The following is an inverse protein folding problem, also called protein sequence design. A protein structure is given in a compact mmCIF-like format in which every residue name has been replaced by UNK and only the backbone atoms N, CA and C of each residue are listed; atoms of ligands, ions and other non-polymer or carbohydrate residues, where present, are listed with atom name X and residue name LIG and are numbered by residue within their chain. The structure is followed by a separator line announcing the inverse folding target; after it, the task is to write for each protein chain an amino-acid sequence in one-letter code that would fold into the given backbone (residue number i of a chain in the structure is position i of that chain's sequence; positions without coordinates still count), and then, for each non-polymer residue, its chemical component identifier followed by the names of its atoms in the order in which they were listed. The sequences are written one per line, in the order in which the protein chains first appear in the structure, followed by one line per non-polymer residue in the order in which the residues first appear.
data_IF_751974060894
#
_entry.id   IF_751974060894
#
_cell.length_a   1.000
_cell.length_b   1.000
_cell.length_c   1.000
_cell.angle_alpha   90.00
_cell.angle_beta   90.00
_cell.angle_gamma   90.00
#
_symmetry.space_group_name_H-M   'P 1'
#
loop_
_entity.id
_entity.type
_entity.pdbx_description
1 polymer ?
#
# COMPACT_ATOMS: atom_id res chain seq x y z
N UNK A 1 9.15 11.63 -19.18
CA UNK A 1 9.56 11.10 -18.38
C UNK A 1 9.77 12.51 -16.88
N UNK A 2 9.67 13.56 -17.55
CA UNK A 2 9.56 14.56 -16.12
C UNK A 2 8.67 13.90 -14.97
N UNK A 3 7.28 13.62 -15.10
CA UNK A 3 6.51 13.42 -14.53
C UNK A 3 7.08 12.09 -13.77
N UNK A 4 7.75 10.95 -14.08
CA UNK A 4 7.82 9.76 -13.75
C UNK A 4 9.21 9.57 -12.73
N UNK A 5 9.97 10.46 -12.70
CA UNK A 5 10.86 11.65 -11.99
C UNK A 5 10.93 12.35 -10.94
N UNK A 6 9.65 13.00 -11.07
CA UNK A 6 9.14 13.84 -9.66
C UNK A 6 8.17 13.30 -8.97
N UNK A 7 7.97 11.30 -9.51
CA UNK A 7 7.29 10.28 -8.57
C UNK A 7 8.33 9.21 -8.59
N UNK A 8 9.33 9.40 -8.30
CA UNK A 8 10.18 8.31 -7.52
C UNK A 8 10.80 7.18 -8.55
N UNK A 9 10.99 7.22 -9.96
CA UNK A 9 11.81 6.84 -11.22
C UNK A 9 12.92 7.01 -11.16
N UNK A 10 13.48 8.63 -10.06
CA UNK A 10 14.88 8.62 -10.31
C UNK A 10 15.43 8.55 -11.99
N UNK A 11 16.54 8.12 -12.55
CA UNK A 11 16.79 8.11 -13.70
C UNK A 11 16.49 6.78 -14.55
N UNK A 12 15.35 6.30 -13.63
CA UNK A 12 15.03 5.04 -15.24
C UNK A 12 14.03 6.06 -15.77
N UNK A 13 13.81 5.55 -17.20
CA UNK A 13 13.21 5.39 -18.11
C UNK A 13 11.94 4.92 -18.08
N UNK A 14 10.67 5.63 -19.13
CA UNK A 14 9.78 5.19 -19.42
C UNK A 14 9.69 3.48 -19.36
N UNK A 15 10.52 3.23 -20.16
CA UNK A 15 11.11 1.48 -20.63
C UNK A 15 11.56 1.02 -19.74
N UNK A 16 12.39 1.77 -18.61
CA UNK A 16 13.07 0.86 -17.57
C UNK A 16 12.20 0.84 -16.39
N UNK A 17 10.94 1.73 -16.12
CA UNK A 17 9.91 1.51 -15.45
C UNK A 17 8.59 0.24 -15.86
N UNK A 18 8.41 0.30 -17.15
CA UNK A 18 7.58 -0.61 -17.79
C UNK A 18 7.91 -1.55 -17.59
N UNK A 19 9.63 -2.32 -18.30
CA UNK A 19 10.00 -3.80 -17.74
C UNK A 19 10.02 -3.90 -16.33
N UNK A 20 10.40 -3.27 -15.41
CA UNK A 20 10.67 -3.14 -13.55
C UNK A 20 8.83 -3.84 -13.57
N UNK A 21 7.76 -2.94 -14.32
CA UNK A 21 6.38 -3.19 -14.03
C UNK A 21 6.16 -5.01 -14.48
N UNK A 22 6.38 -5.27 -15.63
CA UNK A 22 6.20 -6.42 -15.89
C UNK A 22 7.20 -7.42 -15.12
N UNK A 23 8.19 -7.71 -14.68
CA UNK A 23 9.04 -8.68 -13.53
C UNK A 23 8.33 -8.54 -12.60
N UNK A 24 7.88 -7.26 -11.71
CA UNK A 24 7.08 -7.47 -10.88
C UNK A 24 5.61 -8.30 -10.66
N UNK A 25 5.13 -7.87 -11.87
CA UNK A 25 3.86 -8.61 -11.88
C UNK A 25 4.12 -10.18 -12.42
N UNK A 26 5.35 -10.33 -13.03
CA UNK A 26 5.53 -11.76 -13.13
C UNK A 26 5.51 -12.47 -11.68
N UNK A 27 6.80 -11.94 -10.90
CA UNK A 27 7.12 -12.45 -9.66
C UNK A 27 5.69 -12.82 -8.55
N UNK A 28 4.87 -11.76 -8.73
CA UNK A 28 3.66 -11.72 -7.71
C UNK A 28 3.31 -12.65 -8.03
N UNK A 29 2.65 -12.85 -10.04
CA UNK A 29 1.67 -13.80 -9.89
C UNK A 29 2.24 -15.44 -9.89
N UNK A 30 3.52 -15.42 -9.57
CA UNK A 30 3.92 -17.09 -9.49
C UNK A 30 4.05 -17.34 -7.86
N UNK A 31 4.17 -16.40 -7.36
CA UNK A 31 3.54 -16.61 -5.59
C UNK A 31 1.99 -16.71 -5.45
N UNK A 32 1.21 -15.89 -5.75
CA UNK A 32 0.31 -16.02 -5.81
C UNK A 32 -0.51 -17.37 -6.52
N UNK A 33 0.11 -17.51 -7.45
CA UNK A 33 -0.12 -19.20 -8.02
C UNK A 33 0.30 -20.65 -7.09
N UNK A 34 0.98 -20.32 -6.39
CA UNK A 34 1.59 -21.37 -5.46
C UNK A 34 0.75 -21.45 -3.78
N UNK A 35 0.51 -19.95 -3.78
CA UNK A 35 -0.67 -19.77 -2.89
C UNK A 35 -1.92 -20.25 -3.20
N UNK A 36 -2.51 -20.18 -4.05
CA UNK A 36 -3.77 -20.35 -4.47
C UNK A 36 -3.83 -22.05 -4.88
N UNK A 37 -3.05 -22.25 -5.41
CA UNK A 37 -2.90 -24.04 -5.48
C UNK A 37 -3.02 -24.66 -3.85
N UNK A 38 -2.01 -24.12 -2.69
CA UNK A 38 -2.24 -24.76 -1.86
C UNK A 38 -3.65 -24.56 -1.07
N UNK A 39 -4.78 -23.18 -1.55
CA UNK A 39 -6.31 -23.52 -1.14
C UNK A 39 -7.13 -24.60 -1.91
N UNK A 40 -6.55 -25.16 -2.82
CA UNK A 40 -7.30 -25.50 -3.70
C UNK A 40 -7.83 -25.17 -4.76
N UNK A 41 -7.37 -23.71 -5.23
CA UNK A 41 -7.45 -23.05 -6.42
C UNK A 41 -6.16 -23.51 -7.91
N UNK A 42 -6.65 -24.57 -8.34
CA UNK A 42 -5.92 -25.46 -9.19
C UNK A 42 -6.16 -24.92 -10.32
N UNK A 43 -7.15 -24.51 -11.04
CA UNK A 43 -7.54 -24.29 -12.72
C UNK A 43 -7.66 -23.05 -12.98
N UNK A 44 -7.01 -22.72 -14.21
CA UNK A 44 -7.21 -21.05 -14.55
C UNK A 44 -6.35 -20.16 -14.25
N UNK A 45 -6.78 -18.71 -14.84
CA UNK A 45 -5.09 -17.68 -14.60
C UNK A 45 -5.46 -17.31 -13.18
N UNK A 46 -4.27 -16.75 -12.53
CA UNK A 46 -4.44 -16.24 -11.01
C UNK A 46 -5.64 -15.36 -11.01
N UNK A 47 -5.43 -14.39 -12.07
CA UNK A 47 -7.37 -13.41 -12.29
C UNK A 47 -8.25 -13.95 -11.90
N UNK A 48 -8.77 -15.58 -12.65
CA UNK A 48 -9.88 -16.08 -12.17
C UNK A 48 -9.84 -17.07 -11.19
N UNK A 49 -8.68 -17.10 -10.55
CA UNK A 49 -8.74 -18.36 -9.30
C UNK A 49 -9.07 -17.36 -7.81
N UNK A 50 -8.48 -15.68 -8.24
CA UNK A 50 -9.04 -14.92 -7.15
C UNK A 50 -10.35 -14.08 -7.48
N UNK A 51 -11.01 -14.07 -8.88
CA UNK A 51 -12.40 -14.02 -8.75
C UNK A 51 -13.00 -15.34 -8.31
N UNK A 52 -13.05 -16.45 -8.36
CA UNK A 52 -13.60 -17.44 -8.02
C UNK A 52 -13.26 -17.03 -6.20
N UNK A 53 -12.50 -16.62 -5.60
CA UNK A 53 -12.15 -16.41 -3.92
C UNK A 53 -13.32 -15.59 -3.81
N UNK A 54 -13.22 -13.96 -4.38
CA UNK A 54 -13.64 -13.04 -4.29
C UNK A 54 -15.23 -13.51 -4.22
N UNK A 55 -15.13 -14.68 -4.65
CA UNK A 55 -17.12 -14.82 -4.76
C UNK A 55 -17.43 -15.91 -3.87
N UNK A 56 -17.10 -16.25 -3.15
CA UNK A 56 -17.12 -16.75 -1.94
C UNK A 56 -17.89 -16.56 -1.37
N UNK A 57 -18.69 -17.27 -0.96
CA UNK A 57 -20.20 -16.60 0.33
C UNK A 57 -19.24 -15.84 1.72
N UNK A 58 -18.63 -17.53 1.97
CA UNK A 58 -17.73 -17.88 3.12
C UNK A 58 -16.85 -15.87 3.11
N UNK A 59 -16.30 -15.28 2.42
CA UNK A 59 -15.38 -14.31 2.06
C UNK A 59 -16.21 -12.96 1.87
N UNK A 60 -17.71 -13.33 2.01
CA UNK A 60 -18.57 -11.74 1.42
C UNK A 60 -19.17 -11.61 3.17
N UNK A 61 -19.49 -10.08 3.40
CA UNK A 61 -20.20 -9.78 4.33
C UNK A 61 -21.58 -9.59 3.77
N UNK A 62 -22.73 -10.18 4.31
CA UNK A 62 -24.24 -9.44 3.99
C UNK A 62 -23.73 -7.94 3.64
N UNK A 63 -24.68 -7.34 2.22
CA UNK A 63 -24.97 -6.12 2.15
C UNK A 63 -25.98 -5.37 3.49
N UNK A 64 -26.03 -5.19 4.50
CA UNK A 64 -27.35 -4.66 5.32
C UNK A 64 -26.21 -3.77 6.50
N UNK A 65 -26.73 -3.41 7.13
CA UNK A 65 -25.98 -2.23 8.27
C UNK A 65 -25.22 -3.01 8.83
N UNK A 66 -26.25 -4.20 9.73
CA UNK A 66 -25.05 -5.36 10.52
C UNK A 66 -24.47 -5.79 9.74
N UNK A 67 -24.22 -6.20 8.28
CA UNK A 67 -22.99 -6.53 7.64
C UNK A 67 -21.89 -5.55 7.54
N UNK A 68 -22.72 -4.75 7.31
CA UNK A 68 -21.36 -3.56 7.23
C UNK A 68 -20.77 -3.32 8.85
N UNK A 69 -21.57 -3.23 10.07
CA UNK A 69 -20.61 -2.80 11.08
C UNK A 69 -19.81 -3.96 11.55
N UNK A 70 -20.47 -5.54 11.17
CA UNK A 70 -19.57 -6.46 11.54
C UNK A 70 -17.94 -6.33 10.52
N UNK A 71 -18.15 -5.62 9.61
CA UNK A 71 -17.05 -5.46 8.52
C UNK A 71 -15.96 -4.27 9.09
N UNK A 72 -17.18 -2.60 9.70
CA UNK A 72 -15.52 -2.28 10.50
C UNK A 72 -15.48 -2.77 11.80
N UNK A 73 -16.24 -3.64 12.60
CA UNK A 73 -15.38 -4.76 13.86
C UNK A 73 -14.82 -5.45 13.89
N UNK A 74 -14.17 -6.17 12.33
CA UNK A 74 -13.28 -6.76 12.23
C UNK A 74 -11.68 -5.54 11.53
N UNK A 75 -12.33 -4.63 11.11
CA UNK A 75 -11.46 -3.81 11.28
C UNK A 75 -10.79 -3.12 12.43
N UNK A 76 -11.43 -2.68 12.89
CA UNK A 76 -10.79 -2.19 14.30
C UNK A 76 -10.15 -3.14 15.13
N UNK A 77 -10.66 -4.72 15.00
CA UNK A 77 -10.11 -5.84 15.59
C UNK A 77 -8.42 -5.92 14.58
N UNK A 78 -8.44 -5.72 13.27
CA UNK A 78 -7.32 -5.91 12.50
C UNK A 78 -6.09 -4.92 13.16
N UNK A 79 -7.00 -3.50 13.05
CA UNK A 79 -5.77 -2.46 13.69
C UNK A 79 -5.57 -2.91 15.32
N UNK A 80 -6.38 -3.39 16.22
CA UNK A 80 -5.27 -3.47 17.28
C UNK A 80 -4.71 -4.65 17.60
N UNK A 81 -4.79 -5.72 16.61
CA UNK A 81 -4.06 -6.89 16.49
C UNK A 81 -2.29 -6.43 16.15
N UNK A 82 -2.55 -5.66 14.91
CA UNK A 82 -1.11 -5.19 14.65
C UNK A 82 -0.57 -4.54 15.38
N UNK A 83 -0.89 -3.43 16.01
CA UNK A 83 -0.86 -2.31 17.08
C UNK A 83 -0.34 -3.29 18.21
N UNK A 84 -0.78 -4.34 18.59
CA UNK A 84 0.05 -5.24 19.69
C UNK A 84 1.74 -6.00 19.16
N UNK A 85 2.06 -5.57 18.51
CA UNK A 85 3.02 -6.48 17.63
C UNK A 85 3.93 -5.37 17.07
N UNK A 86 3.23 -3.74 16.77
CA UNK A 86 3.88 -2.86 16.46
C UNK A 86 5.39 -2.60 17.54
N UNK A 87 5.24 -2.83 18.70
CA UNK A 87 6.66 -2.82 19.89
C UNK A 87 7.80 -3.14 19.53
N UNK A 88 7.65 -4.41 18.32
CA UNK A 88 9.10 -5.24 18.12
C UNK A 88 9.25 -5.20 16.87
N UNK A 89 8.70 -3.81 16.19
CA UNK A 89 9.24 -3.23 14.58
C UNK A 89 9.22 -2.02 14.57
N UNK A 90 8.93 -1.13 15.92
CA UNK A 90 8.90 0.67 15.61
C UNK A 90 9.48 0.62 17.16
N UNK A 91 10.70 1.86 17.05
CA UNK A 91 11.42 1.91 18.14
C UNK A 91 10.14 3.33 18.99
N UNK A 92 9.53 3.69 18.09
CA UNK A 92 8.29 4.86 19.02
C UNK A 92 7.04 4.23 18.05
N UNK A 93 5.92 4.35 19.20
CA UNK A 93 4.79 4.19 19.01
C UNK A 93 3.77 5.67 18.71
N UNK A 94 3.07 5.82 18.10
CA UNK A 94 2.48 6.80 17.61
C UNK A 94 1.42 7.12 18.88
N UNK A 95 1.26 8.20 19.79
CA UNK A 95 0.62 8.32 20.54
C UNK A 95 -1.03 9.13 19.81
N UNK A 96 -1.20 9.06 18.53
CA UNK A 96 -2.06 9.24 18.42
C UNK A 96 -3.29 8.37 17.82
N UNK A 97 -4.40 8.67 17.80
CA UNK A 97 -5.52 7.38 17.83
C UNK A 97 -5.78 7.59 16.56
N UNK A 98 -6.18 5.87 16.00
CA UNK A 98 -7.28 5.84 14.66
C UNK A 98 -8.32 5.61 14.88
N UNK A 99 -9.29 5.98 14.01
CA UNK A 99 -10.50 5.70 13.78
C UNK A 99 -10.79 4.64 12.49
N UNK A 100 -11.55 3.75 12.94
CA UNK A 100 -12.15 2.91 11.73
C UNK A 100 -13.41 3.81 11.19
N UNK A 101 -14.23 4.33 9.88
CA UNK A 101 -15.15 4.97 9.82
C UNK A 101 -15.71 4.26 8.54
N UNK A 102 -16.85 3.91 8.11
CA UNK A 102 -17.72 4.13 6.77
C UNK A 102 -17.48 5.31 6.14
N UNK A 103 -17.50 5.59 4.91
CA UNK A 103 -17.73 6.85 4.55
C UNK A 103 -18.95 7.24 4.15
N UNK A 104 -19.23 8.50 4.72
CA UNK A 104 -20.86 9.33 4.39
C UNK A 104 -21.45 8.78 2.94
N UNK A 105 -22.80 8.12 3.00
CA UNK A 105 -24.03 7.96 1.96
C UNK A 105 -23.73 8.55 0.82
N UNK A 106 -23.93 10.15 1.49
CA UNK A 106 -23.65 11.50 0.26
C UNK A 106 -22.11 11.47 -0.71
N UNK A 107 -21.23 11.06 0.00
CA UNK A 107 -20.13 11.14 -0.67
C UNK A 107 -19.27 9.79 -1.69
N UNK A 108 -20.02 8.56 -0.99
CA UNK A 108 -19.71 7.03 -1.48
C UNK A 108 -19.80 6.91 -2.70
N UNK A 109 -20.22 7.15 -3.66
CA UNK A 109 -20.15 7.06 -5.09
C UNK A 109 -19.08 8.08 -5.94
N UNK A 110 -18.29 8.86 -5.09
CA UNK A 110 -17.40 9.29 -5.67
C UNK A 110 -16.03 9.18 -5.11
N UNK A 111 -16.52 8.55 -4.00
CA UNK A 111 -14.99 8.34 -2.92
C UNK A 111 -14.51 7.47 -3.66
N UNK A 112 -12.97 6.65 -3.36
CA UNK A 112 -12.14 5.25 -3.46
C UNK A 112 -12.82 4.22 -2.43
N UNK A 113 -12.25 3.52 -2.98
CA UNK A 113 -12.69 2.13 -2.32
C UNK A 113 -12.30 2.23 -0.45
N UNK A 114 -10.89 2.67 -0.28
CA UNK A 114 -10.65 3.64 1.24
C UNK A 114 -9.34 4.48 1.20
N UNK A 115 -9.62 5.37 2.44
CA UNK A 115 -8.36 6.02 1.91
C UNK A 115 -7.83 6.74 3.55
N UNK A 116 -6.94 7.57 3.84
CA UNK A 116 -6.78 7.51 5.08
C UNK A 116 -6.70 9.53 5.02
N UNK A 117 -7.07 10.01 6.41
CA UNK A 117 -7.43 11.35 6.22
C UNK A 117 -6.44 11.14 7.59
N UNK A 118 -5.19 12.20 7.75
CA UNK A 118 -4.01 12.68 9.40
C UNK A 118 -5.10 13.49 10.03
N UNK A 119 -4.66 13.34 11.42
CA UNK A 119 -4.84 13.63 12.74
C UNK A 119 -5.08 15.31 12.25
N UNK A 120 -5.41 16.25 12.87
CA UNK A 120 -5.05 17.70 12.60
C UNK A 120 -3.46 17.97 13.20
N UNK A 121 -3.08 19.38 13.35
CA UNK A 121 -2.60 19.88 13.82
C UNK A 121 -2.17 19.77 15.46
N UNK A 122 -3.29 20.36 15.29
CA UNK A 122 -3.66 21.02 16.62
C UNK A 122 -3.96 19.31 17.75
N UNK A 123 -3.93 18.25 17.04
CA UNK A 123 -4.50 17.18 17.99
C UNK A 123 -6.25 17.32 17.87
N UNK A 124 -6.48 18.20 17.73
CA UNK A 124 -8.03 18.16 18.48
C UNK A 124 -9.01 16.92 17.28
N UNK A 125 -8.84 16.68 16.13
CA UNK A 125 -9.59 15.39 15.18
C UNK A 125 -7.96 14.24 15.21
N UNK A 126 -8.68 13.13 15.21
CA UNK A 126 -7.63 11.78 15.18
C UNK A 126 -7.56 11.58 13.86
N UNK A 127 -6.31 10.94 13.80
CA UNK A 127 -6.51 9.91 12.39
C UNK A 127 -7.96 9.45 11.56
N UNK A 128 -8.26 9.26 10.56
CA UNK A 128 -9.57 8.39 10.37
C UNK A 128 -9.23 7.32 8.91
N UNK A 129 -9.51 5.86 9.27
CA UNK A 129 -9.53 5.23 8.00
C UNK A 129 -10.87 5.24 7.44
N UNK A 130 -11.28 5.57 6.05
CA UNK A 130 -12.21 5.68 5.64
C UNK A 130 -12.36 4.24 4.89
N UNK A 131 -13.73 3.86 5.30
CA UNK A 131 -14.10 2.39 3.97
C UNK A 131 -14.85 2.52 3.20
N UNK A 132 -14.93 2.35 1.54
CA UNK A 132 -16.50 2.58 1.33
C UNK A 132 -17.62 1.22 1.33
N UNK A 133 -18.50 1.43 2.01
CA UNK A 133 -19.43 -0.08 2.36
C UNK A 133 -20.55 0.76 1.36
N UNK A 134 -20.63 1.29 0.60
CA UNK A 134 -21.98 1.24 -0.36
C UNK A 134 -22.31 -0.49 -0.96
N UNK A 135 -21.47 -1.02 -1.27
CA UNK A 135 -21.52 -2.59 -1.37
C UNK A 135 -20.76 -3.15 -0.96
N UNK A 136 -20.53 -3.91 0.00
CA UNK A 136 -20.00 -4.70 1.27
C UNK A 136 -19.38 -6.09 0.14
N UNK A 137 -19.78 -6.60 -1.06
CA UNK A 137 -18.60 -7.08 -2.14
C UNK A 137 -17.92 -6.76 -3.02
N UNK A 138 -17.72 -5.43 -2.44
CA UNK A 138 -16.68 -4.55 -2.92
C UNK A 138 -14.75 -4.52 -2.31
N UNK A 139 -15.31 -5.29 -1.01
CA UNK A 139 -14.65 -5.07 0.25
C UNK A 139 -14.97 -6.58 0.47
N UNK A 140 -14.26 -7.83 0.10
CA UNK A 140 -14.43 -9.58 0.02
C UNK A 140 -13.16 -9.41 1.34
N UNK A 141 -13.24 -9.72 2.45
CA UNK A 141 -12.53 -10.65 3.76
C UNK A 141 -11.18 -10.79 3.25
N UNK A 142 -10.68 -11.94 2.35
CA UNK A 142 -9.43 -11.68 1.99
C UNK A 142 -8.57 -10.16 2.09
N UNK A 143 -9.49 -9.32 1.21
CA UNK A 143 -8.93 -7.90 0.89
C UNK A 143 -8.76 -7.37 1.96
N UNK A 144 -9.38 -7.08 3.40
CA UNK A 144 -9.49 -5.88 4.42
C UNK A 144 -8.18 -6.08 5.13
N UNK A 145 -7.38 -7.21 5.18
CA UNK A 145 -6.11 -6.95 6.05
C UNK A 145 -5.16 -5.86 5.58
N UNK A 146 -4.61 -5.84 4.12
CA UNK A 146 -3.97 -5.67 3.68
C UNK A 146 -4.37 -4.21 3.67
N UNK A 147 -5.56 -3.80 3.13
CA UNK A 147 -5.94 -2.11 3.33
C UNK A 147 -5.93 -1.46 4.33
N UNK A 148 -6.21 -2.27 5.70
CA UNK A 148 -6.27 -2.29 7.05
C UNK A 148 -4.55 -1.25 7.40
N UNK A 149 -3.52 -2.48 7.13
CA UNK A 149 -2.60 -1.74 6.95
C UNK A 149 -1.90 -1.03 6.50
N UNK A 150 -1.88 -0.92 4.95
CA UNK A 150 -2.28 0.03 4.17
C UNK A 150 -2.97 1.58 4.89
N UNK A 151 -4.01 1.68 4.93
CA UNK A 151 -4.89 3.30 5.43
C UNK A 151 -4.35 3.44 7.33
N UNK A 152 -4.69 2.52 7.95
CA UNK A 152 -3.67 2.31 9.33
C UNK A 152 -2.41 2.25 9.69
N UNK A 153 -2.59 1.07 10.54
CA UNK A 153 -1.29 0.58 11.17
C UNK A 153 -0.99 -0.62 10.27
N UNK A 154 0.86 -0.71 9.91
CA UNK A 154 1.56 0.45 9.73
C UNK A 154 1.34 1.66 9.21
N UNK A 155 0.91 1.44 8.38
CA UNK A 155 0.89 2.33 6.85
C UNK A 155 0.66 4.02 7.08
N UNK A 156 -0.27 4.52 6.53
CA UNK A 156 -0.43 6.08 5.88
C UNK A 156 -0.83 6.61 7.84
N UNK A 157 -1.32 5.92 8.56
CA UNK A 157 -1.92 6.00 9.95
C UNK A 157 -0.43 6.37 10.70
N UNK A 158 0.71 5.52 10.91
CA UNK A 158 2.26 5.63 11.50
C UNK A 158 3.01 6.59 10.87
N UNK A 159 2.93 6.49 9.52
CA UNK A 159 3.78 7.96 9.23
C UNK A 159 2.67 9.09 9.31
N UNK A 160 1.77 9.52 9.04
CA UNK A 160 1.20 10.73 9.00
C UNK A 160 1.44 11.09 10.57
N UNK A 161 1.42 10.03 11.57
CA UNK A 161 1.06 10.58 13.11
C UNK A 161 2.79 10.83 13.81
N UNK A 162 3.62 10.37 13.02
CA UNK A 162 5.08 10.40 13.08
C UNK A 162 5.26 11.76 12.63
N UNK A 163 4.82 11.82 11.22
CA UNK A 163 5.51 13.11 10.88
C UNK A 163 4.51 14.83 11.83
N UNK A 164 3.86 13.82 12.59
CA UNK A 164 3.25 15.55 12.88
C UNK A 164 3.40 15.73 14.84
N UNK A 165 4.48 14.53 14.83
CA UNK A 165 5.45 14.65 16.04
C UNK A 165 6.12 14.91 16.05
N UNK A 166 6.57 15.40 14.86
CA UNK A 166 8.12 16.40 14.64
C UNK A 166 8.22 17.33 15.10
N UNK A 167 8.80 18.02 16.62
CA UNK A 167 9.00 18.99 17.04
C UNK A 167 9.94 19.89 15.79
N UNK A 168 9.05 21.63 16.07
CA UNK A 168 9.73 22.52 15.30
C UNK A 168 9.79 21.92 13.87
N UNK A 169 9.22 21.22 13.44
CA UNK A 169 9.18 20.92 12.02
C UNK A 169 8.08 22.27 10.82
N UNK A 170 8.60 22.56 10.33
CA UNK A 170 8.60 23.82 9.64
C UNK A 170 7.04 23.38 8.99
N UNK A 171 6.29 24.26 9.15
CA UNK A 171 4.64 24.21 8.76
C UNK A 171 4.22 23.62 7.02
N UNK A 172 5.07 24.02 6.13
CA UNK A 172 5.20 23.50 4.59
C UNK A 172 5.82 22.40 4.65
N UNK A 173 6.72 21.97 5.33
CA UNK A 173 7.30 20.58 4.98
C UNK A 173 5.97 19.45 5.96
N UNK A 174 5.08 20.04 6.84
CA UNK A 174 4.03 19.06 7.62
C UNK A 174 3.01 19.29 6.84
N UNK A 175 2.70 20.24 5.52
CA UNK A 175 1.58 20.30 4.47
C UNK A 175 2.06 19.87 3.56
N UNK A 176 3.18 19.69 2.81
CA UNK A 176 3.55 18.64 1.69
C UNK A 176 3.36 17.58 2.07
N UNK A 177 3.34 16.65 0.65
CA UNK A 177 3.39 15.77 0.48
C UNK A 177 4.21 15.36 -0.76
N UNK A 178 4.83 13.87 -0.85
CA UNK A 178 5.87 13.46 -1.29
C UNK A 178 4.58 11.78 -1.92
N UNK A 179 3.74 11.62 -3.04
CA UNK A 179 3.11 10.34 -2.91
C UNK A 179 4.06 9.30 -3.07
N UNK A 180 5.65 9.23 -4.03
CA UNK A 180 6.12 8.37 -3.62
C UNK A 180 7.11 7.52 -2.15
N UNK A 181 7.03 8.42 -1.39
CA UNK A 181 7.63 8.12 0.14
C UNK A 181 6.25 7.53 1.13
N UNK A 182 4.84 7.86 0.66
CA UNK A 182 3.32 8.21 1.51
C UNK A 182 3.29 6.89 1.08
N UNK A 183 2.91 6.84 -0.10
CA UNK A 183 2.37 5.25 -0.75
C UNK A 183 3.47 4.03 -0.96
N UNK A 184 4.61 4.93 -1.22
CA UNK A 184 5.33 3.52 -1.20
C UNK A 184 5.74 3.05 0.21
N UNK A 185 5.58 3.94 1.37
CA UNK A 185 5.49 3.21 2.84
C UNK A 185 4.09 2.57 3.29
N UNK A 186 3.15 3.36 2.60
CA UNK A 186 2.33 2.06 2.69
C UNK A 186 2.05 0.94 2.47
N UNK A 187 2.48 0.90 1.06
CA UNK A 187 2.68 -0.11 0.19
C UNK A 187 3.99 -1.33 0.75
N UNK A 188 5.32 -0.95 1.53
CA UNK A 188 5.79 -1.56 2.31
C UNK A 188 5.36 -2.01 3.27
N UNK A 189 4.70 -0.89 3.87
CA UNK A 189 4.12 -2.03 5.46
C UNK A 189 3.22 -2.74 5.28
N UNK A 190 2.63 -3.18 4.27
CA UNK A 190 1.49 -4.38 3.42
C UNK A 190 2.42 -5.59 3.37
N UNK A 191 3.45 -5.23 3.31
CA UNK A 191 4.86 -6.36 2.58
C UNK A 191 5.26 -6.95 4.50
N UNK A 192 5.49 -5.67 5.34
CA UNK A 192 6.50 -6.13 6.59
C UNK A 192 4.94 -6.59 7.44
N UNK A 193 3.89 -6.56 6.98
CA UNK A 193 2.71 -6.95 7.82
C UNK A 193 2.80 -8.83 7.94
N UNK A 194 3.37 -8.95 6.49
CA UNK A 194 3.53 -10.70 6.56
C UNK A 194 4.66 -11.15 7.47
N UNK A 195 6.00 -10.26 7.65
CA UNK A 195 7.19 -10.22 8.13
C UNK A 195 6.69 -10.42 9.74
N UNK A 196 5.51 -9.66 10.33
CA UNK A 196 5.23 -9.42 11.50
C UNK A 196 4.27 -10.56 11.61
N UNK A 197 3.93 -11.64 11.07
CA UNK A 197 3.27 -12.82 11.23
C UNK A 197 1.66 -12.52 11.05
N UNK A 198 0.96 -11.34 10.82
CA UNK A 198 -0.10 -11.11 10.50
C UNK A 198 -1.33 -11.91 9.42
N UNK A 199 -0.21 -12.52 8.74
CA UNK A 199 -1.32 -13.69 8.00
C UNK A 199 -0.85 -15.32 7.91
N UNK A 200 -0.32 -15.27 9.67
CA UNK A 200 0.00 -16.86 10.00
C UNK A 200 -1.25 -17.80 10.08
N UNK A 201 -1.38 -18.60 9.19
CA UNK A 201 -2.75 -19.24 9.59
C UNK A 201 -3.75 -19.05 8.27
N UNK A 202 -3.69 -17.82 7.77
CA UNK A 202 -4.55 -17.78 6.89
C UNK A 202 -3.93 -16.82 5.23
N UNK A 203 -3.60 -17.56 4.51
CA UNK A 203 -3.56 -18.05 3.11
C UNK A 203 -4.32 -17.16 2.60
N UNK A 204 -5.46 -16.75 2.42
CA UNK A 204 -6.50 -15.82 1.79
C UNK A 204 -6.03 -14.77 2.32
N UNK A 205 -5.95 -13.90 3.31
CA UNK A 205 -5.13 -12.85 3.59
C UNK A 205 -4.46 -12.25 2.94
N UNK A 206 -3.25 -13.59 3.01
CA UNK A 206 -2.10 -13.22 2.00
C UNK A 206 -2.19 -13.45 0.56
N UNK A 207 -3.33 -13.69 0.13
CA UNK A 207 -3.47 -13.56 -1.56
C UNK A 207 -4.15 -12.47 -1.58
N UNK A 208 -5.06 -11.81 -0.62
CA UNK A 208 -5.35 -10.32 -0.26
C UNK A 208 -4.15 -9.20 -0.35
N UNK A 209 -2.95 -9.70 0.23
CA UNK A 209 -1.70 -8.47 0.22
C UNK A 209 -1.17 -8.72 -1.24
N UNK A 210 -0.86 -9.97 -1.64
CA UNK A 210 -0.50 -9.85 -3.11
C UNK A 210 -0.90 -9.20 -4.52
N UNK A 211 -2.71 -9.44 -4.35
CA UNK A 211 -3.26 -8.64 -4.74
C UNK A 211 -3.11 -7.44 -4.76
N UNK A 212 -2.94 -6.75 -4.03
CA UNK A 212 -2.37 -5.40 -3.94
C UNK A 212 -1.90 -5.11 -4.28
N UNK A 213 -0.52 -5.87 -3.85
CA UNK A 213 0.57 -5.29 -4.36
C UNK A 213 1.07 -6.10 -6.03
N UNK A 214 0.33 -6.63 -6.47
CA UNK A 214 0.22 -7.00 -7.96
C UNK A 214 -0.55 -5.90 -8.80
N UNK A 215 -1.65 -5.46 -8.04
CA UNK A 215 -2.52 -4.09 -8.65
C UNK A 215 -1.50 -3.11 -8.97
N UNK A 216 -0.88 -2.52 -7.53
CA UNK A 216 0.92 -1.76 -7.88
C UNK A 216 2.16 -1.77 -9.09
N UNK A 217 2.38 -3.08 -8.91
CA UNK A 217 2.95 -3.69 -10.19
C UNK A 217 2.56 -3.14 -11.49
N UNK A 218 0.79 -3.45 -11.59
CA UNK A 218 0.05 -3.50 -12.68
C UNK A 218 0.45 -1.60 -13.12
N UNK A 219 0.18 -1.02 -12.17
CA UNK A 219 0.32 0.37 -12.33
C UNK A 219 1.34 0.84 -13.26
N UNK A 220 2.51 0.21 -13.17
CA UNK A 220 4.10 0.49 -13.61
C UNK A 220 3.69 0.15 -15.39
N UNK A 221 3.19 -0.79 -15.47
CA UNK A 221 3.17 -1.34 -16.78
C UNK A 221 1.91 0.06 -17.09
N UNK A 222 0.95 -0.12 -16.97
CA UNK A 222 -0.15 0.39 -17.38
C UNK A 222 0.12 2.54 -17.02
N UNK A 223 1.16 2.91 -16.48
CA UNK A 223 0.95 4.19 -16.30
C UNK A 223 2.33 4.34 -17.78
N UNK A 224 3.52 3.69 -17.77
CA UNK A 224 4.08 3.81 -18.87
C UNK A 224 3.28 3.00 -20.15
N UNK A 225 3.04 2.34 -20.23
CA UNK A 225 1.73 1.63 -21.07
C UNK A 225 1.08 3.19 -21.90
N UNK A 226 0.17 3.93 -21.30
CA UNK A 226 -0.29 4.91 -21.94
C UNK A 226 0.39 6.10 -22.28
N UNK A 227 1.82 6.52 -21.07
CA UNK A 227 2.19 7.63 -21.47
C UNK A 227 3.77 7.73 -22.35
N UNK A 228 4.04 6.56 -22.33
CA UNK A 228 5.60 6.09 -23.17
C UNK A 228 5.07 5.23 -24.44
N UNK A 229 4.16 4.03 -24.38
CA UNK A 229 4.49 2.74 -25.29
C UNK A 229 3.40 3.12 -26.09
N UNK A 230 2.49 4.60 -25.54
CA UNK A 230 1.17 4.87 -26.54
C UNK A 230 0.23 3.92 -26.68
N UNK A 231 0.08 3.08 -25.72
CA UNK A 231 -1.09 2.46 -25.71
C UNK A 231 -2.61 3.14 -25.21
N UNK A 232 -3.59 2.67 -26.25
CA UNK A 232 -5.02 3.08 -25.64
C UNK A 232 -5.53 2.95 -24.49
N UNK A 233 -6.08 3.32 -24.38
CA UNK A 233 -7.11 3.47 -23.12
C UNK A 233 -7.65 1.83 -22.70
N UNK A 234 -8.37 1.10 -23.69
CA UNK A 234 -8.93 -0.06 -23.91
C UNK A 234 -8.04 -1.30 -23.46
N UNK A 235 -6.24 -1.24 -24.79
CA UNK A 235 -5.52 -1.67 -24.24
C UNK A 235 -5.03 -1.59 -22.47
N UNK A 236 -4.92 -0.32 -22.20
CA UNK A 236 -4.55 -0.44 -20.66
C UNK A 236 -5.27 -0.71 -19.68
N UNK A 237 -6.47 -1.17 -19.84
CA UNK A 237 -7.87 -1.88 -18.93
C UNK A 237 -7.99 -3.04 -19.22
N UNK A 238 -7.90 -3.57 -20.79
CA UNK A 238 -7.58 -5.08 -21.07
C UNK A 238 -6.48 -5.85 -20.32
N UNK A 239 -5.42 -4.99 -20.42
CA UNK A 239 -4.20 -5.42 -19.57
C UNK A 239 -4.40 -5.48 -18.00
N UNK A 240 -5.23 -4.68 -17.14
CA UNK A 240 -4.81 -4.51 -15.93
C UNK A 240 -6.35 -5.71 -15.42
N UNK A 241 -6.93 -5.63 -16.25
CA UNK A 241 -8.22 -6.83 -15.97
C UNK A 241 -7.31 -8.29 -15.70
N UNK A 242 -6.85 -8.43 -16.88
CA UNK A 242 -6.14 -9.81 -17.33
C UNK A 242 -4.88 -10.06 -16.05
N UNK A 243 -4.73 -8.98 -15.48
CA UNK A 243 -3.60 -9.41 -14.73
C UNK A 243 -4.24 -9.64 -13.36
N UNK A 244 -4.87 -8.58 -12.77
CA UNK A 244 -5.50 -7.75 -11.65
C UNK A 244 -6.50 -9.39 -11.22
N UNK A 245 -7.34 -9.67 -11.78
CA UNK A 245 -8.85 -10.20 -11.28
C UNK A 245 -9.68 -9.17 -11.20
N UNK A 246 -9.83 -7.85 -11.42
CA UNK A 246 -10.44 -7.22 -10.80
C UNK A 246 -11.52 -6.78 -11.87
N UNK A 247 -12.76 -5.89 -11.44
CA UNK A 247 -14.03 -6.08 -12.35
C UNK A 247 -13.54 -4.88 -13.68
N UNK A 248 -13.62 -4.86 -14.67
CA UNK A 248 -13.66 -4.06 -15.56
C UNK A 248 -14.08 -2.49 -15.63
N UNK A 249 -14.88 -2.27 -14.50
CA UNK A 249 -15.62 -1.04 -13.83
C UNK A 249 -15.14 -0.37 -13.23
N UNK A 250 -13.92 -1.24 -12.46
CA UNK A 250 -13.47 -0.58 -11.31
C UNK A 250 -11.83 0.36 -11.63
N UNK A 251 -11.48 -1.30 -12.85
CA UNK A 251 -9.96 -0.80 -13.44
C UNK A 251 -10.50 0.19 -14.64
N UNK A 252 -11.26 0.65 -15.43
CA UNK A 252 -11.84 1.30 -15.98
C UNK A 252 -11.49 2.97 -15.32
N UNK A 253 -12.14 3.27 -13.85
CA UNK A 253 -12.15 4.11 -13.02
C UNK A 253 -10.50 4.80 -12.91
N UNK A 254 -9.61 3.78 -12.78
CA UNK A 254 -8.43 3.70 -12.40
C UNK A 254 -7.35 4.14 -13.71
N UNK A 255 -7.60 3.51 -15.00
CA UNK A 255 -7.02 3.64 -16.08
C UNK A 255 -7.78 5.14 -16.54
N UNK A 256 -8.59 5.94 -16.31
CA UNK A 256 -9.22 7.04 -16.71
C UNK A 256 -8.17 8.09 -15.91
N UNK A 257 -8.14 7.68 -14.27
CA UNK A 257 -7.75 8.60 -13.00
C UNK A 257 -6.17 8.43 -13.90
N UNK A 258 -5.31 7.68 -14.10
CA UNK A 258 -4.12 7.14 -14.72
C UNK A 258 -3.98 8.40 -15.89
N UNK A 259 -4.35 8.59 -17.02
CA UNK A 259 -4.45 8.86 -18.28
C UNK A 259 -4.60 10.66 -17.62
N UNK A 260 -5.16 11.10 -16.75
CA UNK A 260 -5.13 12.33 -16.06
C UNK A 260 -3.92 12.91 -15.34
N UNK A 261 -3.58 11.97 -14.86
CA UNK A 261 -2.56 12.14 -13.97
C UNK A 261 -1.31 11.08 -14.08
N UNK A 262 -0.48 10.95 -14.95
CA UNK A 262 0.68 10.64 -15.39
C UNK A 262 1.47 10.77 -14.25
N UNK A 263 2.33 9.29 -13.88
CA UNK A 263 3.43 9.13 -13.21
C UNK A 263 3.03 8.70 -12.18
N UNK A 264 1.94 9.59 -11.68
CA UNK A 264 1.94 9.52 -9.98
C UNK A 264 1.04 7.70 -9.61
N UNK A 265 0.60 6.93 -10.42
CA UNK A 265 0.52 5.61 -10.24
C UNK A 265 1.52 4.56 -10.30
N UNK A 266 2.66 5.38 -10.36
CA UNK A 266 4.45 4.90 -10.32
C UNK A 266 4.71 4.78 -9.14
N UNK A 267 4.30 5.93 -8.43
CA UNK A 267 5.22 6.05 -7.06
C UNK A 267 4.85 5.52 -5.81
N UNK A 268 3.88 4.10 -6.37
CA UNK A 268 3.94 3.29 -5.10
C UNK A 268 4.30 2.10 -5.08
N UNK A 269 4.78 1.65 -6.37
CA UNK A 269 5.77 0.65 -6.29
C UNK A 269 7.09 0.69 -6.11
N UNK A 270 7.71 2.18 -6.90
CA UNK A 270 8.86 2.45 -6.65
C UNK A 270 9.18 3.18 -5.81
N UNK A 271 8.03 3.90 -4.93
CA UNK A 271 8.81 4.14 -3.36
C UNK A 271 8.99 3.18 -2.69
N UNK A 272 8.01 2.01 -2.41
CA UNK A 272 8.19 0.54 -1.69
C UNK A 272 9.81 -0.56 -2.32
N UNK A 273 9.73 -0.46 -3.64
CA UNK A 273 10.72 -0.88 -4.02
C UNK A 273 12.36 0.17 -3.88
N UNK A 274 12.06 1.33 -3.56
CA UNK A 274 13.39 2.37 -2.55
C UNK A 274 13.48 2.06 -1.12
N UNK A 275 12.43 2.14 -0.40
CA UNK A 275 12.21 1.32 0.59
C UNK A 275 12.75 0.16 1.14
N UNK A 276 12.54 -0.70 0.39
CA UNK A 276 13.09 -2.48 0.57
C UNK A 276 14.75 -2.41 0.13
N UNK A 277 14.91 -2.03 -0.80
CA UNK A 277 16.48 -1.42 -0.92
C UNK A 277 17.12 -1.37 -0.25
N UNK A 278 17.33 0.02 0.22
CA UNK A 278 17.37 0.68 1.45
C UNK A 278 17.29 0.20 2.75
N UNK A 279 16.02 -0.50 3.11
CA UNK A 279 16.41 -1.70 4.50
C UNK A 279 17.44 -2.98 3.75
N UNK A 280 17.90 -3.51 2.74
CA UNK A 280 18.62 -4.74 2.55
C UNK A 280 19.76 -4.14 2.44
N UNK A 281 20.35 -2.99 2.16
CA UNK A 281 21.69 -2.54 2.10
C UNK A 281 21.96 -2.11 3.73
N UNK A 282 20.75 -1.78 4.66
CA UNK A 282 21.36 -1.61 6.01
C UNK A 282 21.44 -2.70 6.81
N UNK A 283 20.54 -3.69 6.67
CA UNK A 283 20.71 -5.08 6.73
C UNK A 283 22.29 -5.78 6.37
N UNK A 284 22.79 -5.35 5.63
CA UNK A 284 23.99 -6.17 4.92
C UNK A 284 25.66 -4.88 5.41
N UNK A 285 25.49 -3.63 5.75
CA UNK A 285 26.01 -2.74 5.77
C UNK A 285 26.33 -2.94 7.63
N UNK A 286 25.05 -3.29 8.19
CA UNK A 286 25.29 -3.25 9.61
C UNK A 286 25.34 -4.38 9.95
N UNK A 287 24.98 -5.44 9.60
CA UNK A 287 24.74 -7.15 10.07
C UNK A 287 24.56 -7.00 11.45
N UNK A 288 25.19 -7.85 12.81
CA UNK A 288 24.49 -8.00 13.90
C UNK A 288 24.08 -6.57 14.79
N UNK A 289 24.82 -5.41 13.82
CA UNK A 289 24.13 -4.28 14.61
C UNK A 289 22.82 -3.13 14.16
N UNK A 290 22.50 -4.35 13.09
CA UNK A 290 21.17 -4.22 12.38
C UNK A 290 19.57 -4.09 13.47
N UNK A 291 19.06 -3.16 13.47
CA UNK A 291 17.55 -3.15 14.21
C UNK A 291 16.67 -2.88 13.27
N UNK A 292 15.95 -3.39 13.07
CA UNK A 292 14.58 -2.86 12.03
C UNK A 292 13.58 -1.83 13.05
N UNK A 293 13.36 -1.49 14.07
CA UNK A 293 12.70 -0.32 14.89
C UNK A 293 13.76 0.71 14.48
N UNK A 294 14.99 0.46 14.75
CA UNK A 294 15.98 1.63 14.66
C UNK A 294 15.54 2.29 12.92
N UNK A 295 15.82 0.94 12.16
CA UNK A 295 15.76 1.42 10.69
C UNK A 295 13.63 2.50 10.19
N UNK A 296 12.72 1.50 10.70
CA UNK A 296 12.00 2.29 10.60
C UNK A 296 11.42 3.61 11.18
N UNK A 297 12.07 3.67 12.11
CA UNK A 297 12.14 5.10 13.37
C UNK A 297 12.57 6.08 12.14
N UNK A 298 14.21 5.82 11.39
CA UNK A 298 15.29 6.64 10.88
C UNK A 298 13.97 7.21 9.52
N UNK A 299 13.38 5.95 9.32
CA UNK A 299 12.62 6.08 7.63
C UNK A 299 11.72 7.08 7.99
N UNK A 300 11.21 6.79 9.11
CA UNK A 300 9.32 7.93 9.73
C UNK A 300 9.54 9.33 10.17
N UNK A 301 10.81 9.31 10.75
CA UNK A 301 11.17 10.42 11.96
C UNK A 301 11.46 11.84 10.80
N UNK A 302 11.98 11.41 9.74
CA UNK A 302 12.43 12.51 8.89
C UNK A 302 11.27 13.17 8.30
N UNK A 303 9.82 12.25 8.26
CA UNK A 303 8.18 12.93 8.36
C UNK A 303 8.71 12.70 5.68
N UNK A 304 7.42 13.45 5.80
CA UNK A 304 7.16 12.66 3.87
C UNK A 304 8.34 13.61 3.54
N UNK A 305 9.09 13.21 2.71
CA UNK A 305 9.95 13.72 1.87
C UNK A 305 10.44 13.31 0.20
N UNK A 306 10.91 13.32 -0.62
CA UNK A 306 11.39 13.26 -1.64
C UNK A 306 12.70 11.92 -1.56
N UNK A 307 12.35 10.48 -2.53
CA UNK A 307 13.23 9.60 -1.97
C UNK A 307 14.84 9.87 -1.94
N UNK A 308 15.17 10.80 -2.69
CA UNK A 308 16.51 11.40 -2.32
C UNK A 308 17.07 11.91 -1.17
N UNK A 309 16.14 12.52 -0.85
CA UNK A 309 16.04 12.99 0.72
C UNK A 309 16.72 11.40 1.70
N UNK A 310 14.99 10.87 1.84
CA UNK A 310 15.09 9.59 2.49
C UNK A 310 16.64 8.49 2.18
N UNK A 311 16.95 8.29 0.97
CA UNK A 311 18.17 7.82 0.82
C UNK A 311 19.51 8.26 1.11
N UNK A 312 19.64 9.81 1.51
CA UNK A 312 20.73 10.35 2.39
C UNK A 312 20.54 10.37 3.91
N UNK A 313 19.59 10.31 4.51
CA UNK A 313 18.46 10.27 5.71
C UNK A 313 19.14 8.71 6.15
N UNK A 314 19.06 7.64 5.17
CA UNK A 314 19.58 6.26 5.76
C UNK A 314 20.59 6.15 5.59
N UNK A 315 21.06 6.47 4.30
CA UNK A 315 22.94 6.25 4.33
C UNK A 315 23.69 6.90 5.60
N UNK A 316 23.32 7.98 6.27
CA UNK A 316 23.25 8.60 7.66
C UNK A 316 23.35 8.23 8.56
N UNK A 317 22.46 7.48 8.48
CA UNK A 317 22.20 6.70 9.80
C UNK A 317 22.77 5.65 9.70
N UNK A 318 23.40 4.48 9.06
CA UNK A 318 24.04 3.53 8.56
C UNK A 318 25.27 3.89 8.93
N UNK A 319 26.13 5.22 8.40
CA UNK A 319 27.23 5.63 8.69
C UNK A 319 27.75 5.60 10.27
N UNK A 320 26.55 6.21 11.07
CA UNK A 320 26.43 6.77 12.55
C UNK A 320 26.66 5.42 13.12
N UNK A 321 25.66 4.38 12.67
CA UNK A 321 25.77 3.21 13.62
C UNK A 321 27.39 2.49 13.28
N UNK A 322 28.03 2.33 12.55
CA UNK A 322 29.23 1.45 12.13
C UNK A 322 30.18 2.79 12.72
N UNK A 323 30.49 3.65 12.99
CA UNK A 323 31.39 4.73 13.87
C UNK A 323 31.42 4.39 15.33
#
# INVERSE_FOLDING_TARGET
QLALTSYGAGVNSGDDVHELGLSEVARISAEMDGLLKSIGLTNGSVASRMDTLAARADNLYPNTDEGREALLTSLRGQVAAVMAQSGDWFGRLPDTKVEVRRIPVHEQDSSPGGYYTGPSLDGARPGVYWINLKNTADNPKHSLKSLTYHEAVPGHHFQSAYQRSIKDMPVMRNMLGYSEYAEGWALYAEALAKEMGMYEGDPEGDLGRLQAELFRAARLVVDTGLHHKKWTREEAIDYMVDVTGQTRASITREVERYAVVPGQACAYKLGMLKIQELRAKAETDLGDKFDIRDFHDTVLSIGDAPLPVLEATVNDWIKSKKA
#
